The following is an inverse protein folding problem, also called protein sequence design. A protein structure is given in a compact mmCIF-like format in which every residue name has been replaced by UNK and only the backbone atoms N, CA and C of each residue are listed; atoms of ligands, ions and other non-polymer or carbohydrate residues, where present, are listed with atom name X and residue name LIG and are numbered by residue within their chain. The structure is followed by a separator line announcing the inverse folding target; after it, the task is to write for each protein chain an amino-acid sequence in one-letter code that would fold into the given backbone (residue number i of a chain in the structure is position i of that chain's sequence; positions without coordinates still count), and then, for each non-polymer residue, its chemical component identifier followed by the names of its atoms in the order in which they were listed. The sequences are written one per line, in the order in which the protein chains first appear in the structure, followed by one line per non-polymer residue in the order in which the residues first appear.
data_IF_040274442226
#
_entry.id   IF_040274442226
#
_cell.length_a   1.000
_cell.length_b   1.000
_cell.length_c   1.000
_cell.angle_alpha   90.00
_cell.angle_beta   90.00
_cell.angle_gamma   90.00
#
_symmetry.space_group_name_H-M   'P 1'
#
loop_
_entity.id
_entity.type
_entity.pdbx_description
1 polymer ?
#
# COMPACT_ATOMS: atom_id res chain seq x y z
N UNK A 1 5.36 -6.53 19.56
CA UNK A 1 6.12 -7.98 19.40
C UNK A 1 7.47 -7.44 19.48
N UNK A 2 8.23 -8.13 20.23
CA UNK A 2 9.83 -8.04 20.87
C UNK A 2 10.99 -8.07 19.40
N UNK A 3 10.83 -8.78 18.52
CA UNK A 3 11.59 -9.21 17.35
C UNK A 3 11.45 -8.21 16.12
N UNK A 4 10.30 -8.16 15.27
CA UNK A 4 10.74 -7.31 14.81
C UNK A 4 10.19 -5.47 15.11
N UNK A 5 9.47 -4.96 16.37
CA UNK A 5 9.42 -3.88 17.26
C UNK A 5 8.14 -3.40 16.55
N UNK A 6 7.16 -4.37 15.74
CA UNK A 6 5.86 -3.95 15.00
C UNK A 6 4.77 -3.83 16.87
N UNK A 7 4.06 -2.97 16.24
CA UNK A 7 2.95 -2.23 17.15
C UNK A 7 1.44 -3.01 16.71
N UNK A 8 0.90 -3.63 17.19
CA UNK A 8 -0.61 -4.44 16.68
C UNK A 8 -1.32 -4.34 17.76
N UNK A 9 -2.73 -3.98 17.16
CA UNK A 9 -4.27 -4.41 18.03
C UNK A 9 -3.86 -6.07 18.77
N UNK A 10 -4.27 -5.89 20.25
CA UNK A 10 -4.65 -7.49 20.66
C UNK A 10 -5.40 -8.34 20.35
N UNK A 11 -6.60 -7.81 19.37
CA UNK A 11 -7.01 -9.08 18.57
C UNK A 11 -7.26 -8.68 17.51
N UNK A 12 -7.87 -8.68 16.42
CA UNK A 12 -8.00 -8.28 14.98
C UNK A 12 -9.33 -9.01 15.08
N UNK A 13 -9.84 -8.08 14.03
CA UNK A 13 -11.59 -8.07 13.56
C UNK A 13 -11.81 -8.71 12.16
N UNK A 14 -12.21 -9.77 11.87
CA UNK A 14 -11.97 -10.34 10.36
C UNK A 14 -11.95 -9.31 9.33
N UNK A 15 -11.12 -9.52 8.09
CA UNK A 15 -11.68 -8.27 7.06
C UNK A 15 -12.75 -8.38 6.58
N UNK A 16 -13.19 -9.30 6.14
CA UNK A 16 -14.31 -9.59 5.66
C UNK A 16 -15.62 -8.45 6.70
N UNK A 17 -15.52 -8.52 7.68
CA UNK A 17 -16.29 -7.94 8.40
C UNK A 17 -15.99 -6.23 8.03
N UNK A 18 -15.07 -5.72 7.95
CA UNK A 18 -14.93 -4.70 7.79
C UNK A 18 -14.92 -3.86 6.36
N UNK A 19 -14.17 -4.64 5.42
CA UNK A 19 -13.91 -4.74 3.75
C UNK A 19 -14.78 -5.35 3.22
N UNK A 20 -16.11 -5.51 2.66
CA UNK A 20 -17.42 -5.71 2.23
C UNK A 20 -17.83 -4.57 1.24
N UNK A 21 -19.07 -5.08 0.44
CA UNK A 21 -20.05 -3.88 -0.59
C UNK A 21 -20.66 -2.78 0.47
N UNK A 22 -20.80 -2.93 1.92
CA UNK A 22 -21.11 -1.93 2.59
C UNK A 22 -20.16 -1.24 3.38
N UNK A 23 -18.62 -1.02 2.73
CA UNK A 23 -17.49 -0.27 2.71
C UNK A 23 -17.98 0.68 2.41
N UNK A 24 -18.15 2.51 3.28
CA UNK A 24 -18.54 3.43 2.70
C UNK A 24 -17.23 4.81 2.37
N UNK A 25 -16.27 4.75 2.92
CA UNK A 25 -15.20 5.47 2.56
C UNK A 25 -14.48 5.47 1.14
N UNK A 26 -14.89 6.71 0.89
CA UNK A 26 -14.34 6.88 -0.84
C UNK A 26 -13.29 8.22 -0.38
N UNK A 27 -12.06 7.48 -0.93
CA UNK A 27 -11.35 8.18 -1.41
C UNK A 27 -11.03 9.57 -1.89
N UNK A 28 -11.92 9.40 -2.87
CA UNK A 28 -12.38 10.92 -4.00
C UNK A 28 -12.85 11.66 -3.58
N UNK A 29 -13.76 11.30 -2.74
CA UNK A 29 -14.62 12.49 -1.40
C UNK A 29 -13.76 14.11 -1.19
N UNK A 30 -12.84 14.07 -0.89
CA UNK A 30 -11.57 14.63 -0.20
C UNK A 30 -10.87 15.24 -1.49
N UNK A 31 -10.80 16.51 -1.44
CA UNK A 31 -9.99 17.33 -2.62
C UNK A 31 -8.56 17.46 -2.23
N UNK A 32 -8.40 17.28 -0.63
CA UNK A 32 -7.21 17.02 0.11
C UNK A 32 -6.86 16.03 -0.86
N UNK A 33 -6.97 15.15 -0.67
CA UNK A 33 -6.71 13.36 -0.97
C UNK A 33 -6.87 13.65 -2.72
N UNK A 34 -7.77 14.15 -3.58
CA UNK A 34 -7.79 14.34 -4.97
C UNK A 34 -6.12 15.03 -4.80
N UNK A 35 -5.70 15.92 -5.03
CA UNK A 35 -4.49 16.15 -4.98
C UNK A 35 -3.52 15.76 -4.74
N UNK A 36 -3.86 15.07 -3.64
CA UNK A 36 -2.45 14.13 -3.05
C UNK A 36 -2.24 13.13 -3.79
N UNK A 37 -3.01 12.55 -4.30
CA UNK A 37 -2.70 11.50 -4.82
C UNK A 37 -2.60 11.73 -6.65
N UNK A 38 -2.99 12.86 -6.90
CA UNK A 38 -2.23 13.16 -8.58
C UNK A 38 -0.91 13.70 -8.19
N UNK A 39 -0.10 14.50 -6.98
CA UNK A 39 1.09 14.73 -6.74
C UNK A 39 1.82 14.23 -6.86
N UNK A 40 1.82 12.72 -5.69
CA UNK A 40 2.25 11.62 -5.32
C UNK A 40 2.76 10.45 -7.10
N UNK A 41 1.24 10.37 -7.89
CA UNK A 41 1.74 9.77 -8.89
C UNK A 41 1.96 10.62 -10.13
N UNK A 42 2.09 12.12 -9.97
CA UNK A 42 3.34 12.85 -10.99
C UNK A 42 4.64 12.20 -10.18
N UNK A 43 4.86 12.79 -8.81
CA UNK A 43 6.14 12.25 -8.86
C UNK A 43 6.74 11.02 -8.98
N UNK A 44 6.19 9.72 -8.99
CA UNK A 44 6.42 8.75 -9.29
C UNK A 44 6.42 8.17 -10.68
N UNK A 45 6.35 8.78 -11.68
CA UNK A 45 5.98 9.31 -12.88
C UNK A 45 7.35 9.38 -13.56
N UNK A 46 7.56 11.05 -13.06
CA UNK A 46 8.71 11.61 -13.44
C UNK A 46 9.82 11.22 -12.55
N UNK A 47 10.19 10.38 -11.85
CA UNK A 47 11.34 9.43 -11.26
C UNK A 47 11.70 8.43 -11.30
N UNK A 48 10.39 7.54 -11.53
CA UNK A 48 10.91 6.18 -12.04
C UNK A 48 9.98 5.53 -13.20
N UNK A 49 9.49 6.63 -13.88
CA UNK A 49 8.75 5.95 -15.36
C UNK A 49 8.26 4.72 -15.24
N UNK A 50 7.56 4.27 -14.50
CA UNK A 50 7.23 2.86 -14.33
C UNK A 50 5.89 2.78 -15.66
N UNK A 51 5.98 1.34 -16.33
CA UNK A 51 5.25 0.75 -17.42
C UNK A 51 3.91 -0.21 -16.96
N UNK A 52 4.22 -0.72 -15.99
CA UNK A 52 3.02 -1.63 -15.34
C UNK A 52 3.15 -1.24 -13.90
N UNK A 53 2.14 -0.61 -13.20
CA UNK A 53 2.12 -0.25 -12.26
C UNK A 53 0.62 -1.27 -11.93
N UNK A 54 0.40 -1.23 -10.38
CA UNK A 54 -0.11 -1.78 -9.27
C UNK A 54 -0.56 -0.91 -7.93
N UNK A 55 -1.92 -1.21 -7.61
CA UNK A 55 -2.32 -0.30 -6.41
C UNK A 55 -3.01 -1.45 -5.69
N UNK A 56 -2.96 -1.76 -4.36
CA UNK A 56 -3.20 -2.18 -3.64
C UNK A 56 -4.28 -1.79 -2.59
N UNK A 57 -5.49 -2.01 -2.15
CA UNK A 57 -6.67 -1.37 -1.52
C UNK A 57 -7.07 -0.04 -2.36
N UNK A 58 -7.38 0.16 -3.50
CA UNK A 58 -7.38 0.97 -4.72
C UNK A 58 -8.62 1.97 -4.68
N UNK A 59 -9.76 1.43 -3.40
CA UNK A 59 -10.44 2.32 -3.43
C UNK A 59 -11.37 2.24 -4.35
N UNK A 60 -11.67 3.69 -4.89
CA UNK A 60 -12.75 4.38 -5.62
C UNK A 60 -11.46 4.39 -7.03
N UNK A 61 -10.59 4.31 -6.99
CA UNK A 61 -9.35 4.59 -7.92
C UNK A 61 -8.88 5.85 -8.44
N UNK A 62 -9.03 6.74 -6.85
CA UNK A 62 -8.21 7.73 -6.78
C UNK A 62 -6.75 8.34 -7.46
N UNK A 63 -6.05 6.92 -6.68
CA UNK A 63 -4.61 7.44 -7.56
C UNK A 63 -4.26 6.67 -8.84
N UNK A 64 -5.09 5.54 -9.03
CA UNK A 64 -4.54 4.93 -10.56
C UNK A 64 -5.05 5.69 -11.82
N UNK A 65 -6.02 6.43 -11.61
CA UNK A 65 -6.75 7.46 -12.43
C UNK A 65 -5.63 7.99 -13.20
N UNK A 66 -4.72 8.54 -12.51
CA UNK A 66 -3.52 9.31 -12.74
C UNK A 66 -2.36 8.47 -13.90
N UNK A 67 -2.56 6.86 -13.85
CA UNK A 67 -2.19 6.02 -14.76
C UNK A 67 -2.98 5.78 -15.91
N UNK A 68 -2.35 4.89 -16.90
CA UNK A 68 -3.40 4.23 -17.78
C UNK A 68 -3.87 3.00 -17.54
N UNK A 69 -5.31 2.81 -18.57
CA UNK A 69 -5.86 1.72 -17.71
C UNK A 69 -5.51 0.40 -18.13
N UNK A 70 -4.72 0.45 -19.57
CA UNK A 70 -3.99 -0.94 -20.05
C UNK A 70 -2.76 -1.31 -19.35
N UNK A 71 -2.05 -0.59 -19.27
CA UNK A 71 -1.38 -1.23 -17.83
C UNK A 71 -1.24 -1.20 -16.12
N UNK A 72 -2.05 -0.52 -15.94
CA UNK A 72 -2.60 -0.73 -14.72
C UNK A 72 -3.32 -1.80 -14.07
N UNK A 73 -3.15 -2.61 -12.58
CA UNK A 73 -4.06 -3.15 -12.01
C UNK A 73 -4.58 -2.66 -11.35
N UNK A 74 -5.69 -3.17 -10.29
CA UNK A 74 -5.91 -3.05 -9.80
C UNK A 74 -6.12 -4.25 -8.37
N UNK A 75 -6.16 -4.02 -6.68
CA UNK A 75 -6.83 -5.03 -5.77
C UNK A 75 -7.65 -4.36 -5.37
N UNK A 76 -8.99 -4.47 -4.89
CA UNK A 76 -9.69 -4.37 -4.14
C UNK A 76 -10.82 -4.74 -3.24
N UNK A 77 -10.62 -5.68 -2.27
CA UNK A 77 -11.67 -6.23 -1.71
C UNK A 77 -13.33 -6.01 -1.64
N UNK A 78 -13.50 -4.68 -1.55
CA UNK A 78 -14.49 -4.36 -1.09
C UNK A 78 -15.00 -3.68 -3.18
N UNK A 79 -16.42 -5.24 -3.16
CA UNK A 79 -16.83 -5.00 -4.58
C UNK A 79 -17.50 -4.05 -5.14
N UNK A 80 -18.12 -3.00 -4.12
CA UNK A 80 -18.70 -1.79 -4.49
C UNK A 80 -17.35 -0.89 -5.20
N UNK A 81 -16.56 -1.07 -4.74
CA UNK A 81 -15.32 0.51 -5.36
C UNK A 81 -14.75 -0.67 -6.80
N UNK A 82 -14.43 -1.95 -6.13
CA UNK A 82 -14.08 -2.64 -7.57
C UNK A 82 -14.69 -2.56 -9.00
N UNK A 83 -16.19 -2.42 -8.87
CA UNK A 83 -17.22 -2.23 -9.77
C UNK A 83 -16.79 -0.70 -10.52
N UNK A 84 -16.56 0.16 -9.92
CA UNK A 84 -16.75 1.67 -10.05
C UNK A 84 -15.34 1.58 -11.31
N UNK A 85 -14.14 0.77 -10.22
CA UNK A 85 -12.67 1.07 -10.98
C UNK A 85 -12.75 0.03 -12.03
N UNK A 86 -13.54 -0.89 -12.31
CA UNK A 86 -13.78 -1.61 -13.71
C UNK A 86 -14.39 -1.12 -14.59
N UNK A 87 -15.62 -0.27 -14.46
CA UNK A 87 -16.40 0.28 -15.40
C UNK A 87 -15.60 1.63 -16.00
N UNK A 88 -14.38 2.16 -15.13
CA UNK A 88 -13.74 3.27 -16.08
C UNK A 88 -12.75 3.01 -16.80
N UNK A 89 -12.13 1.34 -16.64
CA UNK A 89 -11.33 0.86 -17.85
C UNK A 89 -10.38 0.13 -17.33
N UNK A 90 -10.19 0.25 -15.81
CA UNK A 90 -9.19 -0.33 -15.10
C UNK A 90 -9.36 -2.31 -14.99
N UNK A 91 -8.35 -2.82 -15.12
CA UNK A 91 -8.43 -3.97 -14.26
C UNK A 91 -8.22 -4.25 -12.62
N UNK A 92 -9.47 -4.64 -12.45
CA UNK A 92 -9.74 -4.35 -11.03
C UNK A 92 -10.33 -6.08 -9.91
N UNK A 93 -8.83 -6.66 -9.71
CA UNK A 93 -9.41 -7.88 -8.83
C UNK A 93 -10.20 -7.81 -7.33
N UNK A 94 -11.48 -7.95 -7.33
CA UNK A 94 -12.38 -8.58 -6.01
C UNK A 94 -11.73 -9.39 -5.36
N UNK A 95 -10.41 -8.86 -4.56
CA UNK A 95 -9.90 -10.41 -3.53
C UNK A 95 -9.16 -8.79 -2.95
N UNK A 96 -8.84 -9.98 -1.74
CA UNK A 96 -8.09 -9.71 -0.53
C UNK A 96 -6.46 -9.62 -1.17
N UNK A 97 -5.61 -8.77 -0.86
CA UNK A 97 -4.22 -9.38 -0.82
C UNK A 97 -3.83 -10.59 -0.85
N UNK A 98 -3.17 -11.44 -1.13
CA UNK A 98 -2.16 -13.00 -1.25
C UNK A 98 -1.51 -13.35 -1.96
N UNK A 99 -0.85 -14.11 -1.13
CA UNK A 99 -0.22 -15.05 -2.86
C UNK A 99 -0.62 -15.76 -4.08
N UNK A 100 -1.73 -16.22 -3.83
CA UNK A 100 -2.92 -16.93 -4.75
C UNK A 100 -3.54 -15.47 -5.58
N UNK A 101 -3.78 -14.37 -5.21
CA UNK A 101 -4.41 -13.50 -6.18
C UNK A 101 -3.10 -13.09 -6.82
N UNK A 102 -1.64 -12.94 -6.18
CA UNK A 102 -0.38 -12.72 -7.27
C UNK A 102 0.15 -13.52 -7.78
N UNK A 103 0.10 -14.72 -7.96
CA UNK A 103 0.28 -15.80 -9.21
C UNK A 103 -0.79 -15.36 -10.25
N UNK A 104 -2.18 -15.28 -10.30
CA UNK A 104 -3.27 -14.56 -10.83
C UNK A 104 -2.88 -13.48 -11.30
N UNK A 105 -1.93 -12.80 -10.61
CA UNK A 105 -1.88 -11.21 -11.54
C UNK A 105 -0.71 -11.49 -12.75
N UNK A 106 0.13 -12.39 -12.14
CA UNK A 106 1.67 -12.53 -12.70
C UNK A 106 1.14 -13.37 -14.20
N UNK A 107 0.09 -14.26 -13.82
CA UNK A 107 0.01 -15.27 -15.18
C UNK A 107 -0.64 -14.31 -16.36
N UNK A 108 -1.63 -13.42 -16.04
CA UNK A 108 -2.64 -12.40 -16.36
C UNK A 108 -1.67 -11.09 -17.19
N UNK A 109 -0.99 -10.36 -16.35
CA UNK A 109 -0.63 -9.39 -16.59
C UNK A 109 0.58 -9.26 -16.39
N UNK A 110 1.85 -10.07 -16.34
CA UNK A 110 3.28 -10.10 -15.60
C UNK A 110 3.47 -9.34 -14.29
N UNK A 111 4.80 -9.52 -14.13
CA UNK A 111 5.37 -8.54 -12.54
C UNK A 111 5.14 -7.43 -12.78
N UNK A 112 5.21 -6.34 -11.60
CA UNK A 112 5.19 -4.73 -12.08
C UNK A 112 6.09 -4.05 -11.28
N UNK A 113 6.09 -2.97 -12.49
CA UNK A 113 7.44 -2.04 -12.06
C UNK A 113 7.23 -1.59 -10.92
N UNK A 114 6.11 -0.49 -10.26
CA UNK A 114 5.42 -0.31 -9.47
C UNK A 114 4.37 -1.09 -8.50
N UNK A 115 4.37 -1.02 -7.33
CA UNK A 115 3.59 -1.34 -6.59
C UNK A 115 2.99 -0.61 -5.52
N UNK A 116 1.92 0.03 -5.60
CA UNK A 116 1.49 1.16 -4.63
C UNK A 116 0.77 0.65 -3.47
N UNK A 117 0.47 0.78 -2.22
CA UNK A 117 -0.57 0.93 -1.59
C UNK A 117 -0.32 2.33 -0.21
N UNK A 118 -2.00 2.98 -0.40
CA UNK A 118 -1.98 3.88 0.63
C UNK A 118 -3.38 3.30 1.63
N UNK A 119 -3.00 3.70 2.48
CA UNK A 119 -4.07 3.48 4.12
C UNK A 119 -4.40 2.13 4.27
N UNK A 120 -3.70 1.00 3.54
CA UNK A 120 -4.19 -0.04 3.41
C UNK A 120 -3.43 -1.42 3.93
N UNK A 121 -1.95 -1.45 4.09
CA UNK A 121 -0.50 -2.19 4.79
C UNK A 121 -0.71 -2.49 5.77
N UNK A 122 -1.11 -0.93 7.07
CA UNK A 122 -1.68 -1.32 8.23
C UNK A 122 -3.21 -2.05 9.05
N UNK A 123 -3.85 -2.62 7.56
CA UNK A 123 -5.18 -3.00 7.90
C UNK A 123 -4.73 -4.56 7.26
N UNK A 124 -3.55 -5.33 6.53
CA UNK A 124 -3.66 -6.31 6.45
C UNK A 124 -3.00 -7.44 7.49
N UNK A 125 -3.22 -8.36 8.38
CA UNK A 125 -3.09 -9.12 9.46
C UNK A 125 -1.85 -10.14 9.35
N UNK A 126 -1.85 -10.32 7.99
CA UNK A 126 -0.26 -11.03 7.31
C UNK A 126 0.23 -10.61 6.61
N UNK A 127 1.04 -9.71 7.66
CA UNK A 127 2.57 -9.34 6.76
C UNK A 127 3.34 -9.52 6.05
N UNK A 128 3.64 -10.72 6.78
CA UNK A 128 4.86 -11.99 6.17
C UNK A 128 3.96 -12.15 4.62
N UNK A 129 3.07 -12.77 4.58
CA UNK A 129 2.16 -12.95 3.55
C UNK A 129 1.82 -11.44 2.54
N UNK A 130 1.87 -10.83 3.13
CA UNK A 130 1.74 -9.68 2.18
C UNK A 130 3.23 -9.14 1.33
N UNK A 131 3.51 -8.79 2.30
CA UNK A 131 5.49 -8.61 2.03
C UNK A 131 5.99 -9.96 0.90
N UNK A 132 5.96 -10.74 1.52
CA UNK A 132 6.47 -12.30 0.52
C UNK A 132 5.65 -11.98 -1.11
N UNK A 133 4.37 -11.49 -0.82
CA UNK A 133 3.16 -11.29 -2.19
C UNK A 133 4.24 -10.48 -2.79
N UNK A 134 3.92 -9.38 -2.20
CA UNK A 134 4.48 -7.92 -2.67
C UNK A 134 6.17 -7.73 -3.43
N UNK A 135 7.09 -9.42 -2.89
CA UNK A 135 8.28 -9.21 -3.85
C UNK A 135 8.43 -10.39 -4.51
N UNK A 136 7.36 -11.21 -4.36
CA UNK A 136 7.10 -11.94 -5.37
C UNK A 136 6.23 -11.21 -6.98
N UNK A 137 5.71 -10.26 -6.52
CA UNK A 137 4.96 -9.54 -7.48
C UNK A 137 5.95 -8.66 -8.61
N UNK A 138 6.41 -7.89 -7.82
CA UNK A 138 7.85 -6.64 -8.13
C UNK A 138 9.09 -7.68 -9.56
N UNK A 139 9.15 -6.79 -10.25
CA UNK A 139 9.90 -7.03 -10.79
C UNK A 139 11.64 -7.01 -10.77
N UNK A 140 12.64 -7.39 -11.02
CA UNK A 140 13.78 -7.41 -10.41
C UNK A 140 14.13 -5.84 -9.77
N UNK A 141 13.92 -4.60 -10.98
CA UNK A 141 14.35 -3.31 -10.56
C UNK A 141 13.23 -2.72 -9.84
N UNK A 142 12.14 -3.22 -10.06
CA UNK A 142 10.41 -2.51 -9.58
C UNK A 142 10.43 -2.26 -7.94
N UNK A 143 9.45 -1.34 -7.53
CA UNK A 143 9.80 -0.55 -6.65
C UNK A 143 8.43 -0.58 -6.23
N UNK A 144 8.28 -0.83 -4.31
CA UNK A 144 7.25 -0.42 -4.26
C UNK A 144 7.12 0.11 -3.05
N UNK A 145 6.18 1.46 -3.29
CA UNK A 145 5.72 2.60 -2.21
C UNK A 145 4.37 2.92 -1.70
N UNK A 146 4.42 2.28 -0.60
CA UNK A 146 3.06 2.96 0.05
C UNK A 146 3.44 3.92 1.18
N UNK A 147 2.12 4.28 1.56
CA UNK A 147 1.71 5.19 2.53
C UNK A 147 0.88 4.76 4.35
N UNK A 148 1.15 4.85 4.84
CA UNK A 148 0.49 4.34 6.54
C UNK A 148 0.80 5.06 7.12
N UNK A 149 0.24 5.50 8.09
CA UNK A 149 0.01 6.19 9.79
C UNK A 149 1.42 6.12 10.15
N UNK A 150 1.82 7.06 11.01
CA UNK A 150 3.56 6.54 11.80
C UNK A 150 3.46 6.79 13.20
N UNK A 151 3.94 5.60 13.67
CA UNK A 151 3.94 5.62 15.21
C UNK A 151 4.52 7.02 15.64
N UNK A 152 5.72 7.07 15.38
CA UNK A 152 6.21 8.40 15.94
C UNK A 152 5.47 9.69 16.19
N UNK A 153 4.57 9.37 14.87
CA UNK A 153 3.66 11.16 14.20
C UNK A 153 2.47 10.96 15.94
N UNK A 154 2.06 9.88 15.49
CA UNK A 154 0.73 9.31 16.54
C UNK A 154 1.12 9.73 18.12
N UNK A 155 2.72 9.36 18.30
CA UNK A 155 3.03 9.35 19.81
C UNK A 155 3.16 11.00 20.25
N UNK A 156 3.93 11.63 19.06
CA UNK A 156 4.25 13.29 19.14
C UNK A 156 3.17 13.76 19.25
N UNK A 157 1.55 13.99 18.37
CA UNK A 157 0.79 13.84 18.79
C UNK A 157 -0.49 13.31 19.50
N UNK A 158 0.33 12.87 19.93
CA UNK A 158 -1.00 12.03 20.92
C UNK A 158 -2.34 11.73 20.73
N UNK A 159 -2.43 11.16 18.89
CA UNK A 159 -3.32 10.93 17.90
C UNK A 159 -3.70 9.54 18.45
N UNK A 160 -4.57 9.35 19.85
CA UNK A 160 -5.58 7.85 19.50
C UNK A 160 -6.37 7.55 18.41
N UNK A 161 -7.03 8.70 17.74
CA UNK A 161 -7.88 7.99 17.00
C UNK A 161 -7.80 7.25 15.90
N UNK A 162 -6.41 7.53 16.16
CA UNK A 162 -5.33 6.12 14.95
C UNK A 162 -5.71 4.36 15.08
N UNK A 163 -6.12 4.42 16.71
CA UNK A 163 -6.13 2.93 17.09
C UNK A 163 -7.31 2.79 17.32
N UNK A 164 -7.96 1.98 16.10
CA UNK A 164 -9.07 1.27 16.03
C UNK A 164 -9.10 0.16 15.02
N UNK A 165 -9.73 -0.54 14.93
CA UNK A 165 -10.64 -2.13 14.69
C UNK A 165 -9.96 -2.16 12.99
N UNK A 166 -9.45 -1.55 12.22
CA UNK A 166 -9.30 -1.38 10.76
C UNK A 166 -7.60 -0.78 10.99
N UNK A 167 -7.22 -0.64 11.95
CA UNK A 167 -5.70 -0.51 11.84
C UNK A 167 -5.00 -1.55 12.68
N UNK A 168 -4.91 -2.75 12.17
CA UNK A 168 -4.26 -3.61 12.94
C UNK A 168 -2.98 -3.80 13.33
N UNK A 169 -2.23 -2.56 12.59
CA UNK A 169 -0.87 -2.38 12.78
C UNK A 169 -0.56 -1.19 13.09
N UNK A 170 0.80 -0.45 13.49
CA UNK A 170 1.19 0.44 13.69
C UNK A 170 2.26 1.01 13.21
N UNK A 171 2.98 1.31 12.47
CA UNK A 171 4.15 1.47 11.82
C UNK A 171 5.27 2.43 12.07
N UNK A 172 6.29 1.51 12.87
CA UNK A 172 7.52 2.53 12.49
C UNK A 172 8.42 1.92 11.76
N UNK A 173 9.64 2.92 11.52
CA UNK A 173 10.41 2.79 10.17
C UNK A 173 11.27 1.67 10.59
N UNK A 174 11.73 1.06 11.70
CA UNK A 174 12.11 0.56 12.35
C UNK A 174 11.38 -0.80 12.41
N UNK A 175 10.76 -0.87 12.65
CA UNK A 175 9.39 -1.96 12.65
C UNK A 175 9.35 -2.51 10.67
N UNK A 176 9.03 -1.37 10.10
CA UNK A 176 8.87 -1.96 8.50
C UNK A 176 10.49 -2.33 8.05
N UNK A 177 11.31 -1.85 8.21
CA UNK A 177 12.77 -2.48 8.06
C UNK A 177 13.12 -4.00 8.43
N UNK A 178 12.52 -4.37 9.74
CA UNK A 178 12.67 -5.77 10.15
C UNK A 178 11.89 -6.72 9.36
N UNK A 179 10.41 -6.14 8.96
CA UNK A 179 9.22 -6.50 8.48
C UNK A 179 9.88 -6.89 6.51
N UNK A 180 10.03 -6.05 6.45
CA UNK A 180 10.84 -6.17 5.10
C UNK A 180 11.65 -6.84 4.57
N UNK A 181 12.46 -6.85 5.58
CA UNK A 181 13.72 -7.29 5.12
C UNK A 181 13.71 -8.82 5.81
N UNK A 182 12.98 -9.32 6.66
CA UNK A 182 12.63 -11.02 6.33
C UNK A 182 12.40 -11.60 5.15
N UNK A 183 11.45 -10.48 4.41
CA UNK A 183 10.95 -10.92 2.77
C UNK A 183 11.58 -10.76 1.77
N UNK A 184 12.50 -10.35 1.43
CA UNK A 184 14.01 -9.88 0.79
C UNK A 184 13.62 -8.49 0.20
N UNK A 185 12.87 -7.75 1.19
CA UNK A 185 12.33 -6.36 0.70
C UNK A 185 13.50 -5.34 1.42
N UNK A 186 13.90 -4.03 0.82
CA UNK A 186 15.05 -3.33 1.87
C UNK A 186 14.21 -1.62 1.54
N UNK A 187 13.83 -1.37 2.51
CA UNK A 187 13.71 0.57 2.31
C UNK A 187 14.90 1.32 1.74
N UNK A 188 14.66 2.08 0.94
CA UNK A 188 15.92 3.15 0.35
C UNK A 188 15.13 4.59 0.24
N UNK A 189 14.17 4.99 1.27
CA UNK A 189 13.58 6.26 1.27
C UNK A 189 12.75 6.04 1.65
N UNK A 190 12.67 7.38 2.89
CA UNK A 190 11.73 7.46 3.83
C UNK A 190 11.08 9.10 3.29
N UNK A 191 9.80 9.18 3.54
CA UNK A 191 9.21 10.76 3.09
C UNK A 191 7.93 10.99 4.31
N UNK A 192 8.53 12.34 5.24
CA UNK A 192 7.24 12.24 6.00
C UNK A 192 6.20 13.22 5.66
N UNK A 193 4.89 12.73 6.08
CA UNK A 193 3.89 13.12 5.63
C UNK A 193 3.02 13.69 5.92
N UNK A 194 2.33 15.20 5.60
CA UNK A 194 1.39 15.79 6.70
C UNK A 194 -0.62 14.86 6.66
N UNK A 195 -1.06 14.57 5.71
CA UNK A 195 -1.59 13.74 5.48
C UNK A 195 -2.44 12.32 6.82
N UNK A 196 -3.38 12.14 6.74
CA UNK A 196 -4.06 11.48 7.90
C UNK A 196 -3.43 11.45 9.35
N UNK A 197 -3.03 12.68 10.15
CA UNK A 197 -2.36 12.60 11.01
C UNK A 197 -1.08 12.73 11.06
N UNK A 198 -0.42 12.63 9.98
CA UNK A 198 1.11 12.18 10.21
C UNK A 198 1.41 10.76 9.43
N UNK A 199 1.79 10.61 8.30
CA UNK A 199 2.45 9.16 7.55
C UNK A 199 3.24 9.56 7.55
N UNK A 200 4.37 8.09 7.16
CA UNK A 200 5.24 8.16 6.38
C UNK A 200 4.93 7.09 4.76
N UNK A 201 5.54 7.79 3.92
CA UNK A 201 5.52 7.17 2.40
C UNK A 201 6.70 6.86 2.53
N UNK A 202 7.09 5.03 2.59
CA UNK A 202 8.22 4.54 2.44
C UNK A 202 8.25 3.60 0.70
N UNK A 203 9.59 3.86 0.25
CA UNK A 203 9.78 3.78 -0.72
C UNK A 203 10.81 2.19 -0.30
N UNK A 204 10.50 1.16 -1.11
CA UNK A 204 11.08 -0.32 -1.19
C UNK A 204 11.29 -1.12 -2.11
N UNK A 205 12.31 -1.70 -2.02
CA UNK A 205 12.56 -2.42 -3.65
C UNK A 205 13.19 -3.63 -3.09
N UNK A 206 13.18 -4.87 -3.91
CA UNK A 206 14.25 -6.36 -3.99
C UNK A 206 15.73 -5.69 -3.48
N UNK A 207 16.44 -6.59 -2.19
CA UNK A 207 17.17 -6.68 -1.53
C UNK A 207 18.46 -5.98 -2.54
N UNK A 208 19.50 -5.32 -2.46
CA UNK A 208 20.34 -4.77 -2.98
C UNK A 208 20.58 -4.06 -4.52
N UNK A 209 18.81 -3.50 -5.10
CA UNK A 209 18.76 -3.02 -5.75
C UNK A 209 19.22 -1.95 -6.22
N UNK A 210 19.02 -0.99 -4.81
CA UNK A 210 19.01 0.54 -4.99
C UNK A 210 19.74 0.79 -3.82
N UNK A 211 20.04 2.06 -4.29
CA UNK A 211 21.50 2.73 -3.35
C UNK A 211 20.30 3.54 -2.15
N UNK A 212 20.13 2.88 -0.46
CA UNK A 212 19.62 3.48 0.67
C UNK A 212 20.36 4.86 0.59
N UNK A 213 19.01 5.67 0.45
CA UNK A 213 19.43 7.43 0.78
C UNK A 213 19.61 7.67 2.28
N UNK A 214 19.71 8.77 2.57
CA UNK A 214 20.10 9.49 3.95
C UNK A 214 18.65 10.00 4.49
N UNK A 215 17.34 9.11 4.87
CA UNK A 215 16.71 9.82 5.17
C UNK A 215 15.99 8.11 5.90
N UNK A 216 16.74 7.49 5.57
CA UNK A 216 16.32 5.47 5.85
C UNK A 216 17.02 5.80 7.10
#
# INVERSE_FOLDING_TARGET
DDETKLVSLGEFVRPELMFNDSYVYYSSNSKTMQSHFRDYANVLKEEFSPEKVMEIGSNDGVFIKNFSSDTTVAIEPCGNFAKITNSIGYRTYDKFWNLEVVEQIIQNHDKRDLISSSNCVCHMQNLDEAFSAINRCLTDDGIFVFEDPSLLKMLERVSYDQIYDEHAHIFSATALQNLLGQNGLEIFRIENLIVHGGSNRIYACKQGTRKIENSV
#
